data_IF_615325314404
#
_entry.id   IF_615325314404
#
_cell.length_a   1.000
_cell.length_b   1.000
_cell.length_c   1.000
_cell.angle_alpha   90.00
_cell.angle_beta   90.00
_cell.angle_gamma   90.00
#
_symmetry.space_group_name_H-M   'P 1'
#
loop_
_entity.id
_entity.type
_entity.pdbx_description
1 polymer ?
#
# COMPACT_ATOMS: atom_id res chain seq x y z
N UNK A 1 8.65 7.26 30.40
CA UNK A 1 7.36 8.61 29.96
C UNK A 1 8.12 9.24 28.58
N UNK A 2 9.42 9.73 28.36
CA UNK A 2 10.27 10.21 27.41
C UNK A 2 10.24 9.24 26.32
N UNK A 3 10.26 8.28 26.79
CA UNK A 3 10.38 7.38 25.17
C UNK A 3 9.32 6.93 24.59
N UNK A 4 8.36 6.77 25.13
CA UNK A 4 6.82 7.16 24.50
C UNK A 4 6.71 8.25 23.95
N UNK A 5 6.70 9.33 24.52
CA UNK A 5 6.66 10.92 24.00
C UNK A 5 8.01 10.51 22.50
N UNK A 6 9.41 10.29 22.42
CA UNK A 6 9.78 10.40 21.65
C UNK A 6 9.07 9.50 20.21
N UNK A 7 9.02 8.00 20.58
CA UNK A 7 8.32 7.44 19.45
C UNK A 7 7.25 7.78 18.94
N UNK A 8 6.25 8.72 19.96
CA UNK A 8 5.18 9.15 19.13
C UNK A 8 5.55 10.50 18.21
N UNK A 9 6.63 10.95 18.61
CA UNK A 9 7.52 12.16 17.82
C UNK A 9 7.86 11.55 17.03
N UNK A 10 8.17 10.71 16.78
CA UNK A 10 9.16 9.88 15.60
C UNK A 10 7.92 9.30 14.55
N UNK A 11 6.83 8.39 15.26
CA UNK A 11 5.72 8.10 13.84
C UNK A 11 5.34 9.40 13.50
N UNK A 12 4.92 10.63 13.98
CA UNK A 12 4.44 11.82 13.55
C UNK A 12 5.14 12.25 12.86
N UNK A 13 6.34 12.31 12.82
CA UNK A 13 7.34 13.07 11.77
C UNK A 13 7.37 12.43 10.85
N UNK A 14 7.68 11.10 10.83
CA UNK A 14 7.72 9.98 9.65
C UNK A 14 6.40 9.73 8.77
N UNK A 15 5.01 10.10 9.31
CA UNK A 15 4.22 10.30 8.82
C UNK A 15 3.78 11.73 7.75
N UNK A 16 4.37 12.76 8.41
CA UNK A 16 4.22 13.83 7.79
C UNK A 16 5.76 14.14 6.91
N UNK A 17 6.41 13.39 7.21
CA UNK A 17 7.84 13.04 5.81
C UNK A 17 6.75 12.35 4.68
N UNK A 18 6.10 11.26 4.57
CA UNK A 18 5.71 10.46 3.98
C UNK A 18 4.31 11.27 3.53
N UNK A 19 3.50 12.12 4.11
CA UNK A 19 2.53 13.04 3.01
C UNK A 19 3.45 13.75 2.37
N UNK A 20 4.14 14.71 2.91
CA UNK A 20 5.31 15.41 1.69
C UNK A 20 5.94 14.89 0.65
N UNK A 21 6.18 14.03 0.78
CA UNK A 21 6.63 13.42 -0.53
C UNK A 21 5.27 12.78 -1.21
N UNK A 22 4.24 12.51 -1.02
CA UNK A 22 2.79 11.83 -1.61
C UNK A 22 2.49 13.79 -2.26
N UNK A 23 2.63 14.46 -1.50
CA UNK A 23 2.08 15.36 -2.46
C UNK A 23 3.31 16.00 -3.23
N UNK A 24 4.42 15.96 -3.45
CA UNK A 24 6.11 16.48 -4.17
C UNK A 24 5.56 15.64 -5.69
N UNK A 25 5.23 14.51 -5.10
CA UNK A 25 4.83 13.39 -6.42
C UNK A 25 3.25 13.30 -7.03
N UNK A 26 2.36 14.03 -6.54
CA UNK A 26 0.95 13.77 -7.07
C UNK A 26 0.86 14.44 -8.89
N UNK A 27 1.64 14.94 -9.00
CA UNK A 27 1.49 15.58 -10.66
C UNK A 27 1.95 14.57 -11.23
N UNK A 28 2.74 13.83 -10.78
CA UNK A 28 3.03 12.05 -11.47
C UNK A 28 2.18 11.48 -12.38
N UNK A 29 1.98 11.35 -13.52
CA UNK A 29 0.56 10.49 -14.51
C UNK A 29 0.26 9.08 -13.55
N UNK A 30 0.92 8.35 -13.08
CA UNK A 30 0.53 7.29 -12.70
C UNK A 30 0.46 7.36 -10.91
N UNK A 31 0.65 8.54 -10.31
CA UNK A 31 -0.11 9.23 -8.79
C UNK A 31 -1.09 8.05 -8.88
N UNK A 32 -2.17 8.23 -9.47
CA UNK A 32 -3.71 7.28 -9.13
C UNK A 32 -3.72 6.69 -10.12
N UNK A 33 -2.77 5.68 -10.96
CA UNK A 33 -3.28 4.62 -11.82
C UNK A 33 -1.74 3.63 -11.39
N UNK A 34 -2.40 2.70 -10.54
CA UNK A 34 -1.16 1.87 -10.06
C UNK A 34 -0.90 1.06 -11.30
N UNK A 35 0.71 0.68 -11.47
CA UNK A 35 1.31 -0.30 -12.77
C UNK A 35 1.88 -0.98 -11.95
N UNK A 36 2.78 -2.10 -13.09
CA UNK A 36 2.90 -3.29 -12.54
C UNK A 36 2.65 -4.06 -11.33
N UNK A 37 3.24 -4.14 -9.90
CA UNK A 37 3.04 -4.84 -8.85
C UNK A 37 1.95 -4.22 -8.05
N UNK A 38 1.49 -3.30 -8.67
CA UNK A 38 0.62 -2.45 -7.93
C UNK A 38 -0.90 -2.39 -7.96
N UNK A 39 -0.75 -2.77 -9.59
CA UNK A 39 -2.07 -2.88 -10.51
C UNK A 39 -3.10 -4.52 -9.99
N UNK A 40 -1.61 -5.44 -9.49
CA UNK A 40 -1.87 -6.92 -9.04
C UNK A 40 -2.25 -7.00 -8.18
N UNK A 41 -2.06 -6.18 -7.12
CA UNK A 41 -2.32 -5.91 -5.86
C UNK A 41 -3.97 -5.50 -5.67
N UNK A 42 -3.88 -4.25 -6.60
CA UNK A 42 -5.19 -3.91 -6.85
C UNK A 42 -6.74 -4.58 -7.37
N UNK A 43 -6.11 -5.19 -8.28
CA UNK A 43 -7.20 -6.07 -9.10
C UNK A 43 -7.43 -6.76 -8.27
N UNK A 44 -6.75 -8.12 -7.20
CA UNK A 44 -7.00 -8.88 -6.11
C UNK A 44 -7.89 -8.05 -4.99
N UNK A 45 -7.72 -7.16 -4.51
CA UNK A 45 -8.25 -6.34 -3.84
C UNK A 45 -9.76 -5.94 -4.30
N UNK A 46 -9.79 -5.48 -5.45
CA UNK A 46 -10.97 -5.29 -6.02
C UNK A 46 -11.45 -6.66 -6.66
N UNK A 47 -11.36 -7.62 -6.63
CA UNK A 47 -11.62 -9.31 -6.75
C UNK A 47 -12.29 -9.81 -5.64
N UNK A 48 -11.95 -9.38 -4.26
CA UNK A 48 -12.13 -9.68 -3.26
C UNK A 48 -12.88 -8.74 -2.84
N UNK A 49 -13.26 -7.34 -2.56
CA UNK A 49 -14.39 -6.55 -2.25
C UNK A 49 -15.42 -7.22 -3.25
N UNK A 50 -15.63 -7.53 -4.04
CA UNK A 50 -16.72 -8.01 -4.84
C UNK A 50 -17.24 -9.70 -4.90
N UNK A 51 -16.52 -10.23 -3.52
CA UNK A 51 -16.79 -11.55 -3.46
C UNK A 51 -16.32 -13.03 -4.63
N UNK A 52 -15.30 -12.38 -5.59
CA UNK A 52 -14.71 -12.70 -6.68
C UNK A 52 -13.50 -13.94 -5.89
N UNK A 53 -13.26 -15.06 -6.78
CA UNK A 53 -11.87 -15.53 -6.39
C UNK A 53 -10.34 -14.64 -6.76
N UNK A 54 -10.31 -14.29 -5.76
CA UNK A 54 -9.38 -13.55 -5.53
C UNK A 54 -7.83 -14.13 -5.75
N UNK A 55 -7.54 -15.11 -4.81
CA UNK A 55 -6.77 -15.85 -4.53
C UNK A 55 -6.13 -16.88 -6.17
N UNK A 56 -5.38 -16.14 -6.98
CA UNK A 56 -5.48 -17.16 -8.47
C UNK A 56 -4.94 -18.53 -8.13
N UNK A 57 -5.94 -19.23 -9.11
CA UNK A 57 -5.77 -20.82 -9.25
C UNK A 57 -4.05 -21.19 -10.06
N UNK A 58 -3.63 -19.98 -10.62
CA UNK A 58 -2.44 -19.94 -11.51
C UNK A 58 -0.95 -19.97 -10.36
N UNK A 59 0.00 -20.25 -11.14
CA UNK A 59 1.56 -20.20 -10.03
C UNK A 59 1.79 -19.03 -10.33
N UNK A 60 1.95 -18.32 -8.69
CA UNK A 60 1.98 -17.37 -8.46
C UNK A 60 3.31 -16.19 -8.88
N UNK A 61 3.85 -15.39 -9.38
CA UNK A 61 4.76 -14.95 -9.20
C UNK A 61 5.15 -13.96 -8.20
N UNK A 62 4.26 -14.01 -7.39
CA UNK A 62 4.42 -12.75 -6.31
C UNK A 62 3.72 -13.35 -4.71
N UNK A 63 3.97 -13.60 -3.66
CA UNK A 63 3.84 -13.54 -2.62
C UNK A 63 2.42 -13.64 -2.44
N UNK A 64 0.94 -14.70 -2.49
CA UNK A 64 -0.49 -14.32 -2.96
C UNK A 64 -0.88 -13.21 -1.39
N UNK A 65 -0.93 -14.08 0.12
CA UNK A 65 -0.89 -13.09 1.09
C UNK A 65 -0.63 -12.19 1.27
N UNK A 66 -0.11 -11.54 0.58
CA UNK A 66 0.68 -10.62 0.59
C UNK A 66 -0.47 -9.34 1.44
N UNK A 67 -1.09 -8.97 0.33
CA UNK A 67 -2.79 -8.23 0.80
C UNK A 67 -3.38 -8.35 1.69
N UNK A 68 -3.34 -9.57 2.20
CA UNK A 68 -3.86 -9.29 3.66
C UNK A 68 -3.19 -9.06 4.80
N UNK A 69 -2.35 -8.30 4.85
CA UNK A 69 -0.99 -8.27 6.00
C UNK A 69 -0.73 -6.62 5.77
N UNK A 70 -1.06 -5.75 4.85
CA UNK A 70 -0.99 -4.53 4.04
C UNK A 70 -2.45 -3.88 4.47
#
# INVERSE_FOLDING_TARGET
MKERFFLLALVLFTAALQFLYLHEIRDNPFFTRPVLDEAVHLDWAERWANDEAWFPGEPFFRAPLYPLLL
#
